data_IF_518968534439
#
_entry.id   IF_518968534439
#
_cell.length_a   1.000
_cell.length_b   1.000
_cell.length_c   1.000
_cell.angle_alpha   90.00
_cell.angle_beta   90.00
_cell.angle_gamma   90.00
#
_symmetry.space_group_name_H-M   'P 1'
#
loop_
_entity.id
_entity.type
_entity.pdbx_description
1 polymer ?
#
# COMPACT_ATOMS: atom_id res chain seq x y z
N UNK A 1 -7.65 20.37 13.27
CA UNK A 1 -7.64 20.69 11.90
C UNK A 1 -7.64 19.22 11.35
N UNK A 2 -8.83 18.74 10.50
CA UNK A 2 -8.81 17.70 9.48
C UNK A 2 -8.24 17.96 8.55
N UNK A 3 -6.59 17.11 8.47
CA UNK A 3 -6.09 17.08 7.66
C UNK A 3 -7.08 16.73 6.37
N UNK A 4 -6.46 17.67 5.38
CA UNK A 4 -7.46 17.85 4.67
C UNK A 4 -7.01 16.73 3.54
N UNK A 5 -7.58 15.17 2.61
CA UNK A 5 -6.68 14.17 1.77
C UNK A 5 -6.02 13.44 2.80
N UNK A 6 -6.32 12.94 3.91
CA UNK A 6 -5.50 12.30 4.58
C UNK A 6 -6.59 10.79 5.00
N UNK A 7 -6.23 9.83 4.64
CA UNK A 7 -7.47 8.80 4.50
C UNK A 7 -6.29 7.62 5.88
N UNK A 8 -7.01 6.64 6.72
CA UNK A 8 -6.30 5.45 6.90
C UNK A 8 -7.38 4.47 7.03
N UNK A 9 -6.97 3.09 6.31
CA UNK A 9 -7.49 1.62 6.41
C UNK A 9 -6.83 0.66 7.51
N UNK A 10 -7.52 0.48 7.90
CA UNK A 10 -7.61 -0.78 8.63
C UNK A 10 -6.71 -1.82 8.51
N UNK A 11 -6.42 -2.00 6.29
CA UNK A 11 -5.84 -3.07 6.14
C UNK A 11 -4.16 -2.78 5.72
N UNK A 12 -3.59 -3.46 5.67
CA UNK A 12 -2.14 -3.59 5.31
C UNK A 12 -1.45 -4.91 5.88
N UNK A 13 0.06 -5.29 5.54
CA UNK A 13 0.62 -6.38 5.18
C UNK A 13 0.12 -7.67 6.50
N UNK A 14 0.25 -7.29 7.49
CA UNK A 14 -0.08 -8.24 8.17
C UNK A 14 -1.63 -9.14 8.25
N UNK A 15 -2.61 -8.46 7.98
CA UNK A 15 -3.74 -8.73 7.05
C UNK A 15 -3.42 -9.49 6.16
N UNK A 16 -3.18 -9.25 5.29
CA UNK A 16 -2.78 -9.57 3.76
C UNK A 16 -2.19 -10.82 4.12
N UNK A 17 -1.20 -10.49 4.81
CA UNK A 17 -0.39 -12.07 5.33
C UNK A 17 -1.09 -12.85 6.13
N UNK A 18 -1.92 -12.74 6.75
CA UNK A 18 -3.01 -13.66 7.80
C UNK A 18 -3.77 -14.30 6.70
N UNK A 19 -4.93 -13.57 6.25
CA UNK A 19 -5.44 -13.98 4.74
C UNK A 19 -4.85 -14.97 3.70
N UNK A 20 -3.92 -14.98 3.76
CA UNK A 20 -2.83 -15.98 2.56
C UNK A 20 -3.03 -17.46 3.34
N UNK A 21 -2.62 -16.80 5.46
CA UNK A 21 -2.34 -18.04 5.74
C UNK A 21 -3.64 -18.64 6.04
N UNK A 22 -4.68 -18.33 5.86
CA UNK A 22 -5.99 -18.72 6.24
C UNK A 22 -6.21 -19.57 4.65
N UNK A 23 -6.26 -19.01 3.77
CA UNK A 23 -6.59 -19.75 2.19
C UNK A 23 -5.25 -20.87 2.06
N UNK A 24 -4.46 -20.61 2.64
CA UNK A 24 -3.73 -22.10 2.62
C UNK A 24 -3.65 -23.38 3.62
N UNK A 25 -4.24 -22.49 4.35
CA UNK A 25 -5.13 -23.44 5.72
C UNK A 25 -6.10 -24.17 4.93
N UNK A 26 -7.51 -23.87 4.80
CA UNK A 26 -8.43 -24.13 4.00
C UNK A 26 -8.20 -25.30 2.73
N UNK A 27 -6.87 -24.94 1.94
CA UNK A 27 -6.44 -25.87 1.26
C UNK A 27 -5.77 -27.06 1.17
N UNK A 28 -5.36 -27.24 2.86
CA UNK A 28 -4.60 -28.13 3.41
C UNK A 28 -3.24 -28.00 3.01
N UNK A 29 -2.74 -27.08 2.86
CA UNK A 29 -0.84 -26.76 2.48
C UNK A 29 -0.74 -26.11 4.15
N UNK A 30 -0.03 -27.16 4.51
CA UNK A 30 0.96 -27.28 5.97
C UNK A 30 2.41 -26.20 5.72
N UNK A 31 2.48 -25.95 6.99
CA UNK A 31 3.57 -24.67 6.88
C UNK A 31 3.97 -24.74 8.37
N UNK A 32 5.38 -24.48 8.19
CA UNK A 32 5.67 -24.88 10.06
C UNK A 32 6.10 -23.28 10.15
N UNK A 33 6.46 -22.18 9.38
CA UNK A 33 6.70 -20.72 10.39
C UNK A 33 5.69 -19.86 9.37
N UNK A 34 5.47 -18.71 10.12
CA UNK A 34 4.64 -17.44 9.90
C UNK A 34 5.92 -17.01 8.41
N UNK A 35 7.11 -17.40 8.52
CA UNK A 35 8.15 -16.69 7.59
C UNK A 35 7.81 -17.10 6.20
N UNK A 36 7.22 -18.58 6.19
CA UNK A 36 7.11 -19.07 4.87
C UNK A 36 5.83 -18.36 4.09
N UNK A 37 4.89 -18.07 4.94
CA UNK A 37 3.95 -17.43 4.04
C UNK A 37 4.09 -16.20 4.04
N UNK A 38 4.66 -15.02 4.76
CA UNK A 38 5.35 -14.15 4.53
C UNK A 38 6.22 -13.94 2.89
N UNK A 39 7.10 -15.46 2.88
CA UNK A 39 7.55 -15.40 1.42
C UNK A 39 7.47 -15.37 0.68
N UNK A 40 6.21 -16.56 0.74
CA UNK A 40 5.12 -16.98 -0.35
C UNK A 40 4.43 -15.71 -0.63
N UNK A 41 3.86 -15.00 -0.02
CA UNK A 41 3.05 -13.27 0.01
C UNK A 41 3.76 -12.86 -1.00
N UNK A 42 5.69 -12.21 -1.11
CA UNK A 42 6.36 -11.42 -1.55
C UNK A 42 7.14 -12.10 -2.67
N UNK A 43 6.59 -13.26 -3.31
CA UNK A 43 6.96 -13.96 -4.33
C UNK A 43 6.07 -14.41 -4.79
N UNK A 44 5.26 -15.20 -4.88
CA UNK A 44 3.96 -15.48 -5.67
C UNK A 44 2.94 -14.89 -5.79
N UNK A 45 2.40 -14.49 -4.88
CA UNK A 45 1.29 -13.25 -4.75
C UNK A 45 0.92 -11.89 -5.48
N UNK A 46 0.06 -11.56 -6.54
CA UNK A 46 -0.16 -10.52 -7.21
C UNK A 46 -1.28 -9.49 -6.78
N UNK A 47 -1.28 -8.38 -7.60
CA UNK A 47 -2.32 -8.07 -7.82
C UNK A 47 -3.24 -8.30 -9.31
N UNK A 48 -4.87 -9.04 -9.82
CA UNK A 48 -4.86 -9.34 -10.96
C UNK A 48 -5.68 -7.93 -11.38
N UNK A 49 -5.44 -7.91 -12.70
CA UNK A 49 -6.32 -6.42 -13.24
C UNK A 49 -7.63 -6.90 -13.71
N UNK A 50 -8.15 -8.01 -13.18
CA UNK A 50 -9.54 -8.15 -13.22
C UNK A 50 -9.67 -9.49 -12.78
N UNK A 51 -10.23 -9.41 -11.01
CA UNK A 51 -10.62 -10.51 -10.45
C UNK A 51 -11.15 -11.34 -11.01
N UNK A 52 -12.09 -11.24 -11.56
CA UNK A 52 -13.20 -12.56 -12.53
C UNK A 52 -12.79 -13.38 -13.39
N UNK A 53 -12.17 -12.51 -14.49
CA UNK A 53 -11.25 -12.48 -15.30
C UNK A 53 -10.23 -13.59 -15.11
N UNK A 54 -9.44 -13.31 -14.03
CA UNK A 54 -8.75 -14.40 -13.34
C UNK A 54 -8.91 -15.86 -12.83
N UNK A 55 -10.36 -15.64 -12.35
CA UNK A 55 -10.90 -17.02 -11.66
C UNK A 55 -10.86 -17.98 -12.50
N UNK A 56 -10.60 -17.89 -14.15
CA UNK A 56 -10.93 -18.84 -14.89
C UNK A 56 -9.62 -19.23 -15.23
N UNK A 57 -8.34 -18.80 -14.94
CA UNK A 57 -6.76 -19.23 -15.35
C UNK A 57 -6.31 -19.72 -14.82
N UNK A 58 -5.87 -20.71 -15.41
CA UNK A 58 -4.57 -21.41 -14.71
C UNK A 58 -3.57 -20.45 -13.84
N UNK A 59 -3.47 -20.78 -12.80
CA UNK A 59 -2.76 -19.05 -12.10
C UNK A 59 -1.50 -20.00 -11.02
N UNK A 60 -1.47 -21.51 -11.28
CA UNK A 60 -0.74 -22.28 -10.25
C UNK A 60 1.10 -21.76 -11.19
N UNK A 61 1.87 -21.50 -9.74
CA UNK A 61 3.15 -21.69 -9.28
C UNK A 61 3.34 -22.11 -8.15
N UNK A 62 4.64 -22.79 -8.36
CA UNK A 62 5.32 -22.88 -7.09
C UNK A 62 6.76 -22.44 -7.04
N UNK A 63 7.54 -22.60 -5.43
CA UNK A 63 8.13 -21.82 -4.85
C UNK A 63 8.88 -23.00 -4.04
N UNK A 64 10.07 -23.33 -4.20
CA UNK A 64 11.16 -24.00 -2.67
C UNK A 64 11.51 -22.87 -1.37
N UNK A 65 10.69 -23.45 -0.33
CA UNK A 65 11.52 -22.25 0.45
C UNK A 65 12.50 -23.08 0.97
N UNK A 66 13.33 -22.50 1.58
CA UNK A 66 14.77 -23.62 2.30
C UNK A 66 14.43 -24.33 3.46
N UNK A 67 14.21 -25.20 4.04
CA UNK A 67 13.53 -26.23 5.17
C UNK A 67 12.82 -26.40 4.81
N UNK A 68 11.57 -25.69 4.23
CA UNK A 68 9.91 -26.70 4.29
C UNK A 68 9.95 -27.19 3.17
N UNK A 69 10.33 -26.79 1.59
CA UNK A 69 10.61 -27.60 0.70
C UNK A 69 9.65 -26.65 -0.33
N UNK A 70 8.74 -27.53 -1.35
CA UNK A 70 8.02 -27.14 -2.16
C UNK A 70 6.49 -26.58 -2.00
N UNK A 71 6.34 -25.61 -2.24
CA UNK A 71 4.87 -24.77 -1.94
C UNK A 71 4.12 -24.51 -3.71
N UNK A 72 3.46 -24.79 -3.33
CA UNK A 72 2.33 -24.49 -4.68
C UNK A 72 1.60 -23.98 -4.29
N UNK A 73 0.91 -22.40 -5.04
CA UNK A 73 -0.11 -21.53 -4.74
C UNK A 73 -0.83 -21.39 -6.26
N UNK A 74 -2.24 -21.63 -6.03
CA UNK A 74 -3.28 -21.14 -7.63
C UNK A 74 -3.47 -19.86 -7.16
N UNK A 75 -4.82 -19.85 -7.01
CA UNK A 75 -5.94 -19.04 -6.82
C UNK A 75 -5.67 -18.17 -5.80
N UNK A 76 -4.98 -18.57 -4.55
CA UNK A 76 -4.49 -17.98 -3.53
C UNK A 76 -3.62 -16.81 -3.96
N UNK A 77 -2.84 -17.01 -4.98
CA UNK A 77 -1.75 -15.82 -5.24
C UNK A 77 -2.41 -14.27 -5.52
N UNK A 78 -3.77 -14.32 -6.10
CA UNK A 78 -4.36 -13.17 -6.57
C UNK A 78 -5.20 -13.16 -5.85
N UNK A 79 -5.87 -13.52 -4.93
CA UNK A 79 -6.84 -13.82 -3.87
C UNK A 79 -6.50 -13.07 -2.75
N UNK A 80 -5.54 -12.77 -2.52
CA UNK A 80 -4.59 -12.64 -1.53
C UNK A 80 -4.21 -11.02 -1.74
N UNK A 81 -4.26 -10.63 -3.01
CA UNK A 81 -3.64 -8.97 -3.32
C UNK A 81 -5.27 -8.81 -3.52
N UNK A 82 -6.04 -9.22 -3.65
CA UNK A 82 -7.75 -8.59 -3.70
C UNK A 82 -8.05 -7.87 -2.49
N UNK A 83 -8.27 -8.71 -1.19
CA UNK A 83 -8.47 -8.04 0.09
C UNK A 83 -7.92 -6.30 0.27
N UNK A 84 -7.24 -5.86 -0.54
CA UNK A 84 -6.54 -4.39 -0.41
C UNK A 84 -8.15 -3.66 -1.50
N UNK A 85 -8.68 -4.45 -2.41
CA UNK A 85 -9.26 -3.79 -2.98
C UNK A 85 -10.96 -4.00 -2.48
N UNK A 86 -11.19 -5.48 -1.93
CA UNK A 86 -12.28 -5.79 -1.02
C UNK A 86 -11.97 -6.65 0.36
N UNK A 87 -11.95 -5.68 1.20
CA UNK A 87 -11.47 -5.95 2.76
C UNK A 87 -12.32 -6.66 3.10
N UNK A 88 -13.66 -7.43 2.49
CA UNK A 88 -14.52 -7.96 2.85
C UNK A 88 -14.24 -9.63 3.10
N UNK A 89 -13.25 -9.89 1.81
CA UNK A 89 -13.14 -11.29 1.83
C UNK A 89 -12.27 -11.34 2.95
N UNK A 90 -11.39 -10.78 3.80
CA UNK A 90 -10.55 -10.98 5.18
C UNK A 90 -11.43 -10.91 6.15
N UNK A 91 -12.66 -10.96 6.06
CA UNK A 91 -13.64 -9.91 7.47
C UNK A 91 -13.80 -8.36 7.63
N UNK A 92 -12.76 -8.11 7.23
CA UNK A 92 -12.45 -6.79 7.58
C UNK A 92 -13.87 -5.52 6.66
N UNK A 93 -14.56 -4.93 7.90
CA UNK A 93 -15.49 -3.93 7.26
C UNK A 93 -14.90 -1.94 7.04
N UNK A 94 -13.99 -2.18 6.15
CA UNK A 94 -13.40 -0.85 5.69
C UNK A 94 -13.70 -0.60 4.46
N UNK A 95 -13.35 0.53 3.69
CA UNK A 95 -13.03 0.85 1.93
C UNK A 95 -11.76 0.43 1.65
N UNK A 96 -12.06 -0.16 0.62
CA UNK A 96 -10.91 -0.83 -0.51
C UNK A 96 -9.98 0.33 -0.34
N UNK A 97 -8.27 -0.04 -0.75
CA UNK A 97 -7.26 0.87 -1.40
C UNK A 97 -8.14 1.93 -2.15
N UNK A 98 -8.84 1.91 -3.34
CA UNK A 98 -9.28 2.26 -4.95
C UNK A 98 -10.00 3.95 -4.10
N UNK A 99 -11.07 3.00 -2.84
CA UNK A 99 -11.85 3.93 -2.67
C UNK A 99 -11.38 4.88 -1.65
N UNK A 100 -10.31 4.39 -0.90
CA UNK A 100 -9.62 5.84 0.38
C UNK A 100 -8.46 6.66 -0.88
N UNK A 101 -7.92 6.49 -1.70
CA UNK A 101 -8.01 6.94 -2.92
C UNK A 101 -8.29 7.88 -3.47
N UNK A 102 -9.55 7.68 -4.15
CA UNK A 102 -10.87 8.68 -4.84
C UNK A 102 -11.22 9.35 -3.57
N UNK A 103 -11.43 8.90 -2.53
CA UNK A 103 -11.89 9.85 -1.36
C UNK A 103 -11.12 11.44 -0.92
N UNK A 104 -9.99 10.67 -0.75
CA UNK A 104 -8.36 12.01 -0.92
C UNK A 104 -8.23 12.33 -1.99
N UNK A 105 -8.65 12.07 -3.38
CA UNK A 105 -9.06 13.18 -4.69
C UNK A 105 -9.91 14.01 -4.63
N UNK A 106 -11.05 13.36 -4.03
CA UNK A 106 -12.05 14.22 -4.27
C UNK A 106 -11.84 15.48 -3.13
N UNK A 107 -11.80 15.11 -2.15
CA UNK A 107 -11.49 16.17 -0.86
C UNK A 107 -10.26 17.41 -1.11
N UNK A 108 -9.23 16.32 -2.42
CA UNK A 108 -8.19 17.68 -2.55
C UNK A 108 -8.67 18.17 -3.69
N UNK A 109 -9.71 17.90 -4.76
CA UNK A 109 -10.28 18.85 -5.67
C UNK A 109 -11.21 19.49 -5.09
N UNK A 110 -12.16 19.72 -4.08
CA UNK A 110 -13.43 20.06 -3.36
C UNK A 110 -12.54 21.24 -2.57
N UNK A 111 -10.91 20.98 -2.14
CA UNK A 111 -10.79 22.24 -1.19
C UNK A 111 -10.08 23.61 -2.35
N UNK A 112 -9.75 22.96 -3.57
CA UNK A 112 -9.30 24.59 -4.37
C UNK A 112 -8.17 24.79 -3.80
N UNK A 113 -7.07 24.29 -3.60
CA UNK A 113 -6.06 24.58 -2.83
C UNK A 113 -4.63 25.02 -4.14
N UNK A 114 -5.42 24.96 -5.00
CA UNK A 114 -4.37 25.29 -6.24
C UNK A 114 -5.15 25.48 -8.08
N UNK A 115 -4.99 26.34 -8.48
CA UNK A 115 -6.02 26.24 -9.98
C UNK A 115 -5.36 25.72 -10.64
N UNK A 116 -3.83 24.64 -10.41
CA UNK A 116 -3.87 23.61 -10.93
C UNK A 116 -4.67 22.24 -10.56
N UNK A 117 -4.84 21.17 -11.01
CA UNK A 117 -5.33 19.72 -10.40
C UNK A 117 -4.53 18.44 -10.43
N UNK A 118 -3.27 18.97 -11.20
CA UNK A 118 -2.22 18.15 -11.53
C UNK A 118 -1.85 17.31 -10.35
N UNK A 119 -1.83 18.21 -9.32
CA UNK A 119 -0.84 17.99 -7.88
C UNK A 119 -1.41 16.38 -7.45
N UNK A 120 -2.47 16.23 -7.18
CA UNK A 120 -3.17 15.37 -6.39
C UNK A 120 -3.17 14.39 -7.82
N UNK A 121 -3.13 14.36 -8.71
CA UNK A 121 -3.77 13.20 -9.72
C UNK A 121 -1.88 12.44 -10.07
N UNK A 122 -1.09 12.78 -9.24
CA UNK A 122 -0.24 11.39 -9.31
C UNK A 122 -0.14 10.92 -8.33
N UNK A 123 0.07 9.21 -8.19
CA UNK A 123 -0.59 8.82 -6.99
C UNK A 123 0.88 8.23 -7.08
N UNK A 124 1.61 8.59 -5.90
CA UNK A 124 3.25 7.53 -5.66
C UNK A 124 3.17 6.71 -4.76
N UNK A 125 3.32 5.32 -4.92
CA UNK A 125 3.02 4.31 -4.06
C UNK A 125 4.50 3.82 -3.42
N UNK A 126 4.25 3.86 -2.14
CA UNK A 126 5.15 3.53 -0.87
C UNK A 126 5.14 2.73 0.04
N UNK A 127 6.06 1.61 0.60
CA UNK A 127 5.99 0.60 1.47
C UNK A 127 5.68 -0.75 0.91
N UNK A 128 6.48 -1.84 1.66
CA UNK A 128 6.36 -3.17 1.40
C UNK A 128 4.93 -3.62 0.99
N UNK A 129 3.69 -3.50 1.31
CA UNK A 129 2.22 -3.92 0.66
C UNK A 129 2.15 -3.63 -0.71
N UNK A 130 2.89 -2.39 -1.24
CA UNK A 130 2.49 -1.69 -2.70
C UNK A 130 3.86 -2.41 -3.64
N UNK A 131 4.78 -3.07 -3.04
CA UNK A 131 5.56 -3.87 -3.93
C UNK A 131 4.90 -5.09 -4.76
N UNK A 132 3.51 -5.45 -4.09
CA UNK A 132 2.85 -6.63 -5.02
C UNK A 132 2.85 -5.92 -6.73
N UNK A 133 3.30 -7.40 -7.30
CA UNK A 133 3.01 -7.27 -8.81
C UNK A 133 1.50 -6.52 -9.19
N UNK A 134 1.24 -6.02 -9.88
CA UNK A 134 -0.32 -5.18 -10.88
C UNK A 134 -1.14 -4.50 -10.04
N UNK A 135 -0.27 -3.78 -8.95
CA UNK A 135 -1.19 -2.74 -7.36
C UNK A 135 -1.28 -1.54 -8.29
N UNK A 136 0.23 -0.91 -9.05
CA UNK A 136 -0.22 0.37 -9.33
C UNK A 136 -1.43 0.49 -10.79
N UNK A 137 -1.05 -0.67 -11.76
CA UNK A 137 -1.86 -0.99 -13.11
C UNK A 137 -3.58 -1.17 -12.41
N UNK A 138 -3.67 -2.04 -11.57
CA UNK A 138 -4.93 -1.69 -11.05
C UNK A 138 -5.45 -0.88 -10.54
N UNK A 139 -4.76 -0.20 -9.26
CA UNK A 139 -5.31 1.13 -8.74
C UNK A 139 -5.45 2.27 -9.68
N UNK A 140 -4.53 2.15 -10.60
CA UNK A 140 -4.87 3.37 -12.17
C UNK A 140 -6.42 3.49 -12.52
N UNK A 141 -6.51 1.68 -13.01
CA UNK A 141 -7.83 1.13 -13.57
C UNK A 141 -8.88 1.31 -12.86
N UNK A 142 -9.09 1.52 -11.55
CA UNK A 142 -10.10 1.47 -10.32
C UNK A 142 -9.98 2.90 -10.30
N UNK A 143 -9.01 4.05 -10.23
CA UNK A 143 -9.33 5.15 -9.98
C UNK A 143 -10.27 5.84 -11.19
N UNK A 144 -9.58 5.59 -12.11
CA UNK A 144 -10.49 5.71 -13.56
C UNK A 144 -12.06 5.50 -13.75
N UNK A 145 -12.81 4.23 -13.47
CA UNK A 145 -13.80 4.18 -12.89
C UNK A 145 -14.83 4.35 -11.75
N UNK A 146 -13.88 4.94 -10.59
CA UNK A 146 -14.47 5.15 -9.82
C UNK A 146 -14.62 7.38 -9.88
N UNK A 147 -13.68 8.08 -10.72
CA UNK A 147 -13.64 9.38 -10.19
C UNK A 147 -14.85 9.50 -11.51
N UNK A 148 -15.29 10.93 -11.57
CA UNK A 148 -15.75 11.66 -12.42
C UNK A 148 -14.62 11.93 -13.37
N UNK A 149 -15.12 12.46 -14.97
CA UNK A 149 -14.46 12.89 -16.15
C UNK A 149 -13.56 14.40 -15.72
N UNK A 150 -13.60 14.81 -15.00
CA UNK A 150 -13.17 16.00 -14.70
C UNK A 150 -11.68 15.72 -14.05
N UNK A 151 -11.81 14.54 -13.05
CA UNK A 151 -10.80 14.35 -12.32
C UNK A 151 -10.33 13.57 -12.94
N UNK A 152 -10.74 12.50 -13.33
CA UNK A 152 -9.90 10.85 -13.71
C UNK A 152 -8.69 11.22 -14.82
N UNK A 153 -9.18 12.21 -16.19
CA UNK A 153 -8.25 12.45 -16.76
C UNK A 153 -6.96 12.81 -15.98
N UNK A 154 -5.35 11.92 -16.55
CA UNK A 154 -4.27 12.17 -16.04
C UNK A 154 -3.82 11.85 -14.80
N UNK A 155 -4.74 11.16 -14.46
CA UNK A 155 -4.35 10.13 -13.34
C UNK A 155 -3.31 9.55 -13.93
N UNK A 156 -2.14 9.26 -13.17
CA UNK A 156 -1.06 8.07 -13.10
C UNK A 156 -0.97 7.84 -11.15
N UNK A 157 -0.54 6.34 -11.71
CA UNK A 157 0.15 5.49 -10.26
C UNK A 157 1.73 5.38 -10.60
N UNK A 158 2.25 5.67 -9.77
CA UNK A 158 3.76 4.83 -9.87
C UNK A 158 3.73 4.46 -9.09
N UNK A 159 4.52 2.99 -9.57
CA UNK A 159 4.63 2.29 -8.37
C UNK A 159 6.46 2.50 -7.63
N UNK A 160 6.25 1.72 -6.13
CA UNK A 160 7.60 2.23 -5.72
C UNK A 160 8.56 2.12 -5.97
N UNK A 161 9.22 3.62 -6.55
CA UNK A 161 10.66 3.79 -7.38
C UNK A 161 11.96 3.07 -6.69
N UNK A 162 11.79 2.76 -5.20
CA UNK A 162 12.92 2.06 -4.56
C UNK A 162 11.93 0.86 -3.70
N UNK A 163 11.46 0.59 -4.43
CA UNK A 163 11.01 -1.03 -3.89
C UNK A 163 10.24 -0.54 -2.33
N UNK A 164 10.54 -1.43 -1.38
CA UNK A 164 10.63 -1.73 0.24
C UNK A 164 11.26 -0.28 0.84
N UNK A 165 11.82 0.50 0.08
CA UNK A 165 12.85 0.68 1.18
C UNK A 165 12.54 2.33 0.48
N UNK A 166 11.55 2.63 -0.25
CA UNK A 166 11.00 4.08 -0.66
C UNK A 166 11.13 4.94 -0.01
N UNK A 167 10.66 4.88 1.24
CA UNK A 167 10.53 6.09 2.13
C UNK A 167 11.73 6.28 2.60
N UNK A 168 12.18 5.10 3.02
CA UNK A 168 13.94 5.30 3.53
C UNK A 168 15.16 6.37 2.41
N UNK A 169 14.76 5.89 1.22
CA UNK A 169 15.53 7.12 -0.04
C UNK A 169 15.09 7.82 0.23
N UNK A 170 14.01 8.15 0.13
CA UNK A 170 13.59 9.80 0.42
C UNK A 170 13.99 10.68 1.22
N UNK A 171 14.42 10.01 3.18
CA UNK A 171 14.83 9.99 3.91
C UNK A 171 16.19 10.72 3.87
N UNK A 172 17.04 9.67 2.76
CA UNK A 172 18.61 9.75 2.66
C UNK A 172 18.74 10.92 1.86
N UNK A 173 17.91 11.39 0.96
CA UNK A 173 17.90 12.49 0.16
C UNK A 173 17.38 13.68 0.39
N UNK A 174 16.92 13.81 1.72
CA UNK A 174 16.35 14.62 2.71
C UNK A 174 17.16 15.17 3.25
N UNK A 175 18.07 14.11 4.19
CA UNK A 175 18.86 14.46 4.87
C UNK A 175 20.25 14.81 4.33
N UNK A 176 20.84 15.14 2.97
CA UNK A 176 21.54 15.65 2.05
C UNK A 176 21.60 16.83 1.67
N UNK A 177 20.47 17.73 1.70
CA UNK A 177 19.70 18.82 1.76
C UNK A 177 20.67 19.93 2.27
N UNK A 178 21.37 21.01 1.78
CA UNK A 178 22.00 21.97 2.71
C UNK A 178 20.80 22.76 3.31
N UNK A 179 19.84 22.61 3.21
CA UNK A 179 18.94 23.39 3.83
C UNK A 179 17.97 22.38 4.88
N UNK A 180 18.49 21.10 4.92
CA UNK A 180 18.06 20.12 6.13
C UNK A 180 18.62 20.38 7.48
N UNK A 181 19.70 21.04 7.32
CA UNK A 181 20.37 21.20 9.55
C UNK A 181 19.01 22.33 9.88
N UNK A 182 18.27 23.27 8.88
CA UNK A 182 17.69 24.57 9.45
C UNK A 182 16.46 24.21 9.93
N UNK A 183 15.14 24.48 9.35
CA UNK A 183 13.15 23.77 9.76
C UNK A 183 13.26 22.42 10.27
N UNK A 184 14.09 21.62 9.94
CA UNK A 184 13.61 20.28 9.45
C UNK A 184 14.45 19.64 10.74
N UNK A 185 15.49 20.29 11.64
CA UNK A 185 16.32 19.22 12.89
C UNK A 185 15.75 20.06 13.78
N UNK A 186 16.01 19.28 15.07
CA UNK A 186 15.85 20.06 16.67
C UNK A 186 17.53 19.96 17.26
N UNK A 187 18.19 20.78 17.53
CA UNK A 187 19.17 20.45 18.37
C UNK A 187 18.95 20.42 19.81
N UNK A 188 20.28 19.88 20.57
CA UNK A 188 19.76 19.49 21.72
C UNK A 188 19.45 20.13 22.80
N UNK A 189 19.78 21.36 22.73
CA UNK A 189 19.83 23.16 23.40
C UNK A 189 18.51 23.13 22.92
N UNK A 190 17.93 23.11 21.95
CA UNK A 190 16.73 23.60 21.94
C UNK A 190 15.60 22.49 21.87
N UNK A 191 15.53 21.50 22.13
CA UNK A 191 14.82 20.58 22.83
C UNK A 191 14.85 20.26 24.15
N UNK A 192 15.59 20.99 25.06
CA UNK A 192 15.84 20.90 26.28
C UNK A 192 15.15 22.27 26.98
N UNK A 193 15.06 23.14 25.80
CA UNK A 193 14.67 24.65 26.53
C UNK A 193 12.61 24.63 26.47
N UNK A 194 12.32 23.93 25.34
CA UNK A 194 11.14 23.43 24.99
C UNK A 194 10.91 22.22 25.87
N UNK A 195 11.50 21.37 26.23
CA UNK A 195 10.91 20.37 27.37
C UNK A 195 10.39 21.49 28.61
N UNK A 196 11.48 22.02 29.22
CA UNK A 196 11.19 23.19 30.27
C UNK A 196 10.03 23.92 30.61
N UNK A 197 9.58 24.58 29.27
CA UNK A 197 8.04 25.18 28.91
C UNK A 197 7.11 24.29 29.45
N UNK A 198 7.15 23.42 28.78
CA UNK A 198 6.00 22.42 28.76
C UNK A 198 5.63 21.52 30.31
N UNK A 199 6.27 22.11 31.17
CA UNK A 199 6.51 21.80 32.48
C UNK A 199 6.13 23.04 33.85
N UNK A 200 6.34 24.13 33.43
CA UNK A 200 5.68 25.29 33.77
C UNK A 200 3.91 25.04 33.85
N UNK A 201 3.37 24.29 35.03
CA UNK A 201 1.95 24.45 34.63
C UNK A 201 1.67 24.46 36.19
#
# INVERSE_FOLDING_TARGET
MRKVGVEVIGVGAIKVTGFLKEQMQENNIDFESQYTVRTLKEKLCYIAADYEAELSKDTTASLEIPSEGWFTLSKERFKTGEVLFQPRLAGVRTMGLHQAVALCMDHCHAAKLTSNDAWFKTVVLSGGSACLPGLAERLEKELNGLLPPPVCNGIRVIPPPYGVNSAWFGAKILSNLSTFPGPWCVTKKQFQQKSRLNFAW
#
